data_IF_442164270907
#
_entry.id   IF_442164270907
#
_cell.length_a   1.000
_cell.length_b   1.000
_cell.length_c   1.000
_cell.angle_alpha   90.00
_cell.angle_beta   90.00
_cell.angle_gamma   90.00
#
_symmetry.space_group_name_H-M   'P 1'
#
loop_
_entity.id
_entity.type
_entity.pdbx_description
1 polymer ?
#
# COMPACT_ATOMS: atom_id res chain seq x y z
N UNK A 1 -19.22 39.48 -37.07
CA UNK A 1 -19.91 38.62 -36.88
C UNK A 1 -19.37 37.76 -36.22
N UNK A 2 -19.24 37.56 -34.94
CA UNK A 2 -18.00 36.59 -33.73
C UNK A 2 -18.42 35.28 -34.18
N UNK A 3 -17.77 34.45 -34.36
CA UNK A 3 -17.66 33.16 -35.11
C UNK A 3 -17.54 32.51 -33.26
N UNK A 4 -18.67 31.79 -32.65
CA UNK A 4 -18.95 30.87 -31.80
C UNK A 4 -17.76 29.48 -31.87
N UNK A 5 -17.10 29.56 -31.48
CA UNK A 5 -16.15 28.32 -31.18
C UNK A 5 -16.93 27.53 -30.70
N UNK A 6 -16.69 25.66 -31.31
CA UNK A 6 -16.94 24.87 -30.48
C UNK A 6 -17.50 25.06 -29.45
N UNK A 7 -18.29 25.07 -28.88
CA UNK A 7 -18.72 24.03 -27.44
C UNK A 7 -18.70 22.67 -27.21
N UNK A 8 -17.49 23.11 -26.80
CA UNK A 8 -17.16 21.62 -26.65
C UNK A 8 -18.11 20.95 -24.73
N UNK A 9 -19.09 19.50 -25.19
CA UNK A 9 -19.98 19.34 -24.07
C UNK A 9 -19.10 18.51 -23.28
N UNK A 10 -19.65 18.20 -21.84
CA UNK A 10 -19.22 17.24 -21.21
C UNK A 10 -19.08 16.14 -21.91
N UNK A 11 -18.31 14.54 -22.06
CA UNK A 11 -18.22 13.54 -22.22
C UNK A 11 -19.10 12.46 -21.70
N UNK A 12 -20.42 12.54 -21.27
CA UNK A 12 -21.60 12.55 -21.31
C UNK A 12 -22.74 12.72 -22.22
N UNK A 13 -22.52 13.94 -22.96
CA UNK A 13 -23.48 14.23 -23.99
C UNK A 13 -23.09 14.19 -25.65
N UNK A 14 -22.97 12.98 -26.28
CA UNK A 14 -22.80 12.66 -27.51
C UNK A 14 -24.07 13.36 -28.09
N UNK A 15 -23.39 14.62 -29.04
CA UNK A 15 -23.74 15.42 -30.13
C UNK A 15 -22.99 16.00 -31.08
N UNK A 16 -23.52 14.87 -31.78
CA UNK A 16 -23.01 15.15 -33.46
C UNK A 16 -23.46 13.96 -34.16
N UNK A 17 -23.86 14.25 -35.48
CA UNK A 17 -23.87 13.47 -36.34
C UNK A 17 -23.47 13.59 -37.47
N UNK A 18 -22.60 12.75 -38.03
CA UNK A 18 -21.67 12.95 -39.15
C UNK A 18 -22.15 12.21 -40.04
N UNK A 19 -22.20 12.09 -41.34
CA UNK A 19 -22.75 11.98 -42.72
C UNK A 19 -21.63 11.66 -43.50
N UNK A 20 -21.08 10.15 -43.69
CA UNK A 20 -20.02 9.75 -44.63
C UNK A 20 -20.82 9.08 -46.09
N UNK A 21 -19.75 9.56 -46.76
CA UNK A 21 -20.33 8.99 -48.26
C UNK A 21 -20.80 7.89 -48.46
N UNK A 22 -22.31 7.53 -48.69
CA UNK A 22 -22.63 6.73 -48.51
C UNK A 22 -24.25 6.47 -47.87
N UNK A 23 -24.59 7.61 -47.33
CA UNK A 23 -26.19 8.16 -46.33
C UNK A 23 -25.82 7.56 -45.34
N UNK A 24 -24.95 6.50 -44.69
CA UNK A 24 -24.77 6.32 -43.15
C UNK A 24 -24.73 7.48 -42.42
N UNK A 25 -25.66 7.45 -41.31
CA UNK A 25 -25.34 8.52 -40.20
C UNK A 25 -24.61 8.20 -39.10
N UNK A 26 -23.42 8.44 -38.25
CA UNK A 26 -23.25 8.03 -37.18
C UNK A 26 -23.23 9.07 -36.22
N UNK A 27 -23.67 8.61 -35.01
CA UNK A 27 -23.61 9.44 -33.69
C UNK A 27 -22.25 9.29 -32.98
N UNK A 28 -21.57 10.25 -32.66
CA UNK A 28 -20.67 10.29 -32.48
C UNK A 28 -19.79 11.75 -32.44
N UNK A 29 -18.72 12.10 -32.17
CA UNK A 29 -18.05 13.86 -32.09
C UNK A 29 -17.86 13.75 -33.37
N UNK A 30 -18.13 14.89 -33.97
CA UNK A 30 -17.26 15.58 -34.99
C UNK A 30 -16.13 15.62 -34.91
N UNK A 31 -14.86 15.83 -36.13
CA UNK A 31 -13.32 15.65 -35.85
C UNK A 31 -13.13 17.35 -35.28
N UNK A 32 -13.89 18.11 -35.39
CA UNK A 32 -13.51 19.76 -34.88
C UNK A 32 -13.93 19.20 -33.28
N UNK A 33 -14.50 18.49 -32.70
CA UNK A 33 -14.99 17.76 -31.49
C UNK A 33 -14.13 17.06 -30.53
N UNK A 34 -13.50 16.55 -31.95
CA UNK A 34 -12.20 15.36 -31.47
C UNK A 34 -11.19 16.13 -31.28
N UNK A 35 -10.66 16.94 -32.34
CA UNK A 35 -9.46 17.71 -32.02
C UNK A 35 -9.46 18.71 -30.85
N UNK A 36 -10.79 19.41 -30.96
CA UNK A 36 -10.44 20.14 -28.84
C UNK A 36 -10.11 19.48 -28.03
N UNK A 37 -11.07 17.90 -27.42
CA UNK A 37 -10.37 17.29 -27.11
C UNK A 37 -9.91 16.88 -26.83
N UNK A 38 -8.93 16.52 -27.73
CA UNK A 38 -7.67 16.24 -27.59
C UNK A 38 -6.43 17.36 -27.44
N UNK A 39 -7.03 18.42 -27.82
CA UNK A 39 -6.05 19.82 -27.44
C UNK A 39 -6.52 20.05 -25.78
N UNK A 40 -7.56 19.77 -25.30
CA UNK A 40 -7.77 19.87 -24.30
C UNK A 40 -7.02 18.74 -23.20
N UNK A 41 -7.11 17.36 -23.56
CA UNK A 41 -6.36 16.30 -22.67
C UNK A 41 -4.90 16.48 -23.13
N UNK A 42 -4.25 17.04 -23.71
CA UNK A 42 -3.18 17.36 -23.75
C UNK A 42 -2.26 18.20 -23.26
N UNK A 43 -3.16 19.72 -22.84
CA UNK A 43 -3.18 20.59 -21.92
C UNK A 43 -3.21 20.22 -20.32
N UNK A 44 -4.22 19.63 -20.08
CA UNK A 44 -4.90 19.11 -18.71
C UNK A 44 -3.97 18.35 -18.22
N UNK A 45 -3.51 17.17 -18.52
CA UNK A 45 -2.52 15.70 -18.91
C UNK A 45 -1.02 16.45 -19.38
N UNK A 46 -0.80 16.96 -18.65
CA UNK A 46 1.31 16.78 -18.64
C UNK A 46 1.68 15.55 -18.11
N UNK A 47 1.29 14.20 -19.09
CA UNK A 47 2.37 12.93 -18.22
C UNK A 47 3.47 13.14 -18.26
N UNK A 48 3.78 12.98 -16.98
CA UNK A 48 5.14 12.72 -16.32
C UNK A 48 6.21 12.09 -17.48
N UNK A 49 7.48 12.13 -17.81
CA UNK A 49 8.55 11.65 -18.81
C UNK A 49 8.13 9.73 -17.96
N UNK A 50 7.92 8.94 -18.21
CA UNK A 50 7.73 7.65 -18.14
C UNK A 50 9.25 7.12 -17.24
N UNK A 51 9.73 7.29 -16.11
CA UNK A 51 10.67 6.98 -15.15
C UNK A 51 11.17 5.63 -15.29
N UNK A 52 10.77 5.13 -16.16
CA UNK A 52 11.55 3.46 -16.24
C UNK A 52 11.13 2.65 -15.84
N UNK A 53 10.47 2.40 -14.45
CA UNK A 53 9.79 1.56 -13.69
C UNK A 53 8.21 1.08 -14.57
N UNK A 54 8.58 -0.30 -14.40
CA UNK A 54 7.34 -1.36 -14.69
C UNK A 54 6.51 -1.47 -13.51
N UNK A 55 4.94 -0.71 -14.08
CA UNK A 55 4.27 -1.02 -12.77
C UNK A 55 3.29 -2.25 -12.74
N UNK A 56 3.99 -2.78 -13.65
CA UNK A 56 3.46 -4.91 -13.58
C UNK A 56 4.84 -5.28 -13.09
N UNK A 57 4.69 -5.90 -11.51
CA UNK A 57 5.72 -6.73 -10.75
C UNK A 57 5.54 -8.52 -11.30
N UNK A 58 4.71 -8.78 -11.94
CA UNK A 58 4.25 -10.20 -12.01
C UNK A 58 4.13 -11.21 -11.04
N UNK A 59 4.86 -11.75 -10.47
CA UNK A 59 4.47 -12.97 -9.62
C UNK A 59 5.79 -12.95 -7.70
N UNK A 60 5.92 -11.12 -8.13
CA UNK A 60 6.79 -10.38 -7.36
C UNK A 60 5.63 -9.87 -6.13
N UNK A 61 5.65 -9.62 -4.96
CA UNK A 61 4.57 -8.91 -4.20
C UNK A 61 5.18 -7.60 -4.33
N UNK A 62 4.33 -6.75 -3.78
CA UNK A 62 4.18 -5.39 -4.25
C UNK A 62 4.66 -5.08 -2.26
N UNK A 63 5.75 -4.66 -2.57
CA UNK A 63 6.85 -3.34 -0.95
C UNK A 63 5.86 -1.90 -0.76
N UNK A 64 6.28 -1.91 0.33
CA UNK A 64 5.95 -0.65 1.09
C UNK A 64 6.06 0.27 -0.42
N UNK A 65 7.29 0.49 -0.65
CA UNK A 65 7.70 1.29 -1.74
C UNK A 65 6.60 1.63 -3.25
N UNK A 66 6.20 0.85 -2.73
CA UNK A 66 5.22 0.18 -4.45
C UNK A 66 3.68 0.76 -4.02
N UNK A 67 3.13 1.32 -3.07
CA UNK A 67 2.17 1.52 -2.39
C UNK A 67 1.47 2.46 -3.60
N UNK A 68 2.03 3.63 -4.33
CA UNK A 68 1.26 3.96 -4.89
C UNK A 68 1.06 3.13 -6.45
N UNK A 69 0.87 2.04 -6.49
CA UNK A 69 0.93 1.11 -7.52
C UNK A 69 -0.25 -0.01 -7.16
N UNK A 70 -0.24 0.30 -5.64
CA UNK A 70 -1.26 -0.75 -5.19
C UNK A 70 -2.81 -0.31 -5.10
N UNK A 71 -3.61 -1.25 -6.03
CA UNK A 71 -5.06 -0.64 -6.21
C UNK A 71 -6.24 -1.70 -6.03
N UNK A 72 -6.64 -1.68 -5.93
CA UNK A 72 -8.82 -2.14 -5.71
C UNK A 72 -8.50 -3.06 -4.63
N UNK A 73 -7.56 -2.62 -3.34
CA UNK A 73 -7.85 -3.36 -2.28
C UNK A 73 -8.17 -2.06 -1.38
N UNK A 74 -8.39 -1.08 -1.67
CA UNK A 74 -8.67 0.27 -0.54
C UNK A 74 -9.76 0.00 0.74
N UNK A 75 -10.89 -0.96 0.57
CA UNK A 75 -11.49 -1.21 1.33
C UNK A 75 -11.03 -2.25 2.51
N UNK A 76 -10.14 -3.31 1.88
CA UNK A 76 -9.97 -3.89 2.91
C UNK A 76 -8.67 -3.56 3.78
N UNK A 77 -7.81 -2.98 3.17
CA UNK A 77 -6.70 -1.47 4.19
C UNK A 77 -7.67 -1.48 4.99
N UNK A 78 -8.55 -0.48 4.75
CA UNK A 78 -9.11 0.43 5.48
C UNK A 78 -9.70 -1.07 6.65
N UNK A 79 -10.26 -1.78 6.45
CA UNK A 79 -11.03 -2.73 7.51
C UNK A 79 -9.85 -3.50 8.18
N UNK A 80 -8.81 -3.64 7.57
CA UNK A 80 -7.46 -4.28 8.64
C UNK A 80 -6.91 -2.97 9.47
N UNK A 81 -6.75 -1.49 8.76
CA UNK A 81 -6.66 -0.27 10.00
C UNK A 81 -7.45 -0.22 11.27
N UNK A 82 -8.72 -0.49 10.88
CA UNK A 82 -9.36 -0.40 12.26
C UNK A 82 -10.04 -1.18 12.81
N UNK A 83 -9.26 -2.90 12.33
CA UNK A 83 -9.14 -4.11 13.31
C UNK A 83 -7.42 -3.74 14.02
N UNK A 84 -6.72 -2.88 13.30
CA UNK A 84 -5.42 -2.79 14.23
C UNK A 84 -5.33 -1.74 15.41
N UNK A 85 -6.60 -0.87 15.31
CA UNK A 85 -6.88 0.06 15.72
C UNK A 85 -7.27 -0.71 17.17
N UNK A 86 -8.28 -1.49 16.96
CA UNK A 86 -8.76 -1.61 18.11
C UNK A 86 -8.23 -3.39 18.79
N UNK A 87 -7.27 -4.05 18.10
CA UNK A 87 -6.61 -4.79 18.04
C UNK A 87 -5.39 -5.61 18.02
N UNK A 88 -4.65 -5.90 19.29
CA UNK A 88 -3.11 -5.86 19.66
C UNK A 88 -2.48 -6.98 18.76
N UNK A 89 -3.29 -7.83 17.86
CA UNK A 89 -2.88 -8.84 17.07
C UNK A 89 -4.53 -9.35 16.02
N UNK A 90 -3.28 -9.11 14.75
CA UNK A 90 -4.48 -9.20 13.73
C UNK A 90 -4.26 -10.98 12.82
N UNK A 91 -4.88 -11.08 12.54
CA UNK A 91 -3.91 -12.74 11.74
C UNK A 91 -4.69 -12.92 10.13
N UNK A 92 -4.07 -12.78 9.32
CA UNK A 92 -4.92 -12.75 7.92
C UNK A 92 -4.55 -14.24 6.97
N UNK A 93 -5.43 -14.65 6.76
CA UNK A 93 -5.48 -16.06 6.17
C UNK A 93 -6.38 -15.88 4.84
N UNK A 94 -5.72 -16.68 4.11
CA UNK A 94 -6.05 -16.78 2.62
C UNK A 94 -5.20 -17.60 1.55
N UNK A 95 -5.71 -17.93 0.51
CA UNK A 95 -4.91 -18.84 -0.56
C UNK A 95 -3.24 -18.18 -0.64
N UNK A 96 -2.17 -19.63 -0.92
CA UNK A 96 -1.48 -18.61 -1.48
C UNK A 96 -1.26 -17.91 -2.68
N UNK A 97 -0.37 -17.00 -3.20
CA UNK A 97 0.04 -16.25 -4.31
C UNK A 97 -1.35 -15.14 -3.98
N UNK A 98 -2.43 -14.99 -3.00
CA UNK A 98 -3.49 -14.00 -3.17
C UNK A 98 -3.08 -13.14 -2.90
N UNK A 99 -2.12 -12.53 -2.42
CA UNK A 99 -1.78 -11.22 -2.69
C UNK A 99 -1.44 -10.55 -0.75
N UNK A 100 -1.20 -11.59 0.27
CA UNK A 100 -1.88 -11.13 1.80
C UNK A 100 -0.22 -10.35 1.66
N UNK A 101 1.22 -10.91 1.71
CA UNK A 101 2.02 -9.90 1.61
C UNK A 101 2.59 -8.37 1.34
N UNK A 102 1.41 -8.48 -0.18
CA UNK A 102 1.31 -7.27 -0.98
C UNK A 102 0.15 -6.42 -0.47
N UNK A 103 -0.83 -7.15 0.59
CA UNK A 103 -1.82 -6.13 1.04
C UNK A 103 -1.10 -5.82 2.57
N UNK A 104 -0.40 -6.43 3.01
CA UNK A 104 -0.22 -5.78 4.58
C UNK A 104 0.99 -5.01 4.20
N UNK A 105 2.38 -5.13 3.17
CA UNK A 105 3.19 -4.05 3.01
C UNK A 105 3.13 -2.64 2.32
N UNK A 106 2.63 -2.70 0.87
CA UNK A 106 2.28 -1.99 -0.04
C UNK A 106 0.89 -1.17 0.70
N UNK A 107 0.23 -2.11 1.32
CA UNK A 107 -1.68 -1.32 2.23
C UNK A 107 -1.29 -1.07 2.85
N UNK A 108 -1.23 -1.87 4.42
CA UNK A 108 -1.38 -1.88 5.52
C UNK A 108 -0.55 -1.30 5.99
N UNK A 109 1.09 -1.63 6.55
CA UNK A 109 1.91 -0.41 6.83
C UNK A 109 2.31 0.63 6.03
N UNK A 110 1.90 0.53 5.15
CA UNK A 110 2.38 2.28 4.29
C UNK A 110 1.25 2.99 4.87
N UNK A 111 0.02 2.60 5.13
CA UNK A 111 -1.06 3.57 5.83
C UNK A 111 -0.91 4.07 7.07
N UNK A 112 -0.76 3.06 7.62
CA UNK A 112 0.18 3.21 8.98
C UNK A 112 0.86 4.55 9.09
N UNK A 113 2.16 3.93 8.38
CA UNK A 113 3.03 5.18 8.32
C UNK A 113 2.93 6.19 7.43
N UNK A 114 1.59 6.45 6.97
CA UNK A 114 0.82 7.56 6.39
C UNK A 114 0.19 8.37 7.89
N UNK A 115 -0.35 7.73 8.70
CA UNK A 115 -1.17 8.04 9.72
C UNK A 115 -2.48 7.93 9.53
N UNK A 116 -2.68 6.69 8.99
CA UNK A 116 -3.91 6.44 9.11
C UNK A 116 -4.59 6.10 10.69
N UNK A 117 -4.08 5.89 11.14
CA UNK A 117 -4.23 6.02 12.93
C UNK A 117 -3.46 7.08 13.57
N UNK A 118 -4.00 8.04 13.87
CA UNK A 118 -3.47 9.06 14.55
C UNK A 118 -2.00 8.57 15.71
N UNK A 119 -1.05 9.13 14.97
CA UNK A 119 0.26 9.00 15.83
C UNK A 119 1.28 7.67 15.07
N UNK A 120 0.30 6.94 13.77
CA UNK A 120 0.87 5.96 13.96
C UNK A 120 2.44 5.78 12.36
N UNK A 121 2.13 7.08 12.28
CA UNK A 121 3.40 7.56 11.59
C UNK A 121 4.73 7.71 12.29
N UNK A 122 4.54 7.86 13.83
CA UNK A 122 6.14 7.45 14.63
C UNK A 122 5.93 6.38 15.21
N UNK A 123 5.35 5.27 14.94
CA UNK A 123 5.15 3.64 15.29
C UNK A 123 6.47 3.14 14.93
N UNK A 124 6.84 2.10 15.78
CA UNK A 124 8.11 1.30 15.52
C UNK A 124 7.56 0.39 14.24
N UNK A 125 8.36 -0.34 13.32
CA UNK A 125 7.73 -1.07 12.71
C UNK A 125 8.76 -2.13 12.02
N UNK A 126 8.43 -3.39 12.26
CA UNK A 126 9.57 -5.02 11.50
C UNK A 126 8.55 -5.62 11.30
N UNK A 127 9.54 -6.53 9.95
CA UNK A 127 9.17 -7.68 9.61
C UNK A 127 9.90 -8.56 10.11
N UNK A 128 9.14 -9.94 10.40
CA UNK A 128 10.04 -11.25 10.68
C UNK A 128 9.30 -11.95 9.77
N UNK A 129 10.46 -13.07 9.15
CA UNK A 129 9.92 -14.49 8.53
C UNK A 129 10.66 -15.19 9.59
N UNK A 130 9.74 -16.04 9.85
CA UNK A 130 10.19 -17.24 11.08
C UNK A 130 11.62 -18.06 10.76
N UNK A 131 11.16 -19.23 9.29
CA UNK A 131 11.81 -19.88 9.32
C UNK A 131 12.58 -20.94 9.98
N UNK A 132 13.52 -21.91 9.87
CA UNK A 132 13.91 -22.66 10.86
C UNK A 132 14.01 -22.29 12.35
N UNK A 133 14.17 -21.17 12.55
CA UNK A 133 14.62 -20.38 13.83
C UNK A 133 13.88 -19.44 14.10
N UNK A 134 12.38 -19.80 14.55
CA UNK A 134 11.61 -18.37 14.55
C UNK A 134 11.65 -17.78 15.76
N UNK A 135 12.56 -18.01 16.95
CA UNK A 135 13.63 -17.15 18.43
C UNK A 135 13.86 -16.57 17.60
N UNK A 136 15.04 -17.00 17.02
CA UNK A 136 16.38 -16.16 16.42
C UNK A 136 15.98 -14.90 15.55
N UNK A 137 14.88 -15.54 14.66
CA UNK A 137 14.15 -13.93 13.64
C UNK A 137 13.75 -13.21 14.34
N UNK A 138 12.94 -13.49 15.39
CA UNK A 138 11.91 -12.79 16.50
C UNK A 138 13.07 -11.81 16.98
N UNK A 139 14.17 -12.33 17.69
CA UNK A 139 15.20 -11.92 18.73
C UNK A 139 15.94 -10.55 17.53
N UNK A 140 16.09 -10.99 16.40
CA UNK A 140 16.89 -9.93 15.98
C UNK A 140 16.12 -8.89 15.18
N UNK A 141 14.68 -9.40 14.70
CA UNK A 141 13.70 -7.77 14.42
C UNK A 141 14.02 -6.99 16.24
N UNK A 142 13.29 -7.23 16.84
CA UNK A 142 13.72 -6.26 18.38
C UNK A 142 14.68 -5.97 18.52
N UNK A 143 16.12 -6.53 18.21
CA UNK A 143 17.22 -6.15 18.63
C UNK A 143 17.85 -5.20 17.90
N UNK A 144 17.16 -5.15 16.45
CA UNK A 144 17.39 -3.95 15.21
C UNK A 144 16.10 -2.41 15.85
N UNK A 145 15.69 -2.78 16.58
CA UNK A 145 14.22 -1.47 16.66
C UNK A 145 14.89 -0.84 18.03
N UNK A 146 15.42 -1.68 18.88
CA UNK A 146 16.10 -1.33 20.38
C UNK A 146 17.38 -0.69 19.89
N UNK A 147 17.82 -0.99 18.89
CA UNK A 147 19.75 -1.38 18.50
C UNK A 147 20.67 -1.22 19.91
N UNK A 148 20.07 -2.18 20.46
CA UNK A 148 20.92 -3.28 21.02
C UNK A 148 20.98 -4.89 20.86
N UNK A 149 22.23 -5.03 20.99
CA UNK A 149 22.82 -6.35 20.74
C UNK A 149 22.83 -7.06 21.85
N UNK A 150 22.65 -6.66 23.13
CA UNK A 150 22.18 -7.37 24.09
C UNK A 150 20.83 -8.21 23.98
N UNK A 151 20.03 -7.56 23.60
CA UNK A 151 18.20 -7.65 23.39
C UNK A 151 18.51 -8.99 22.19
N UNK A 152 19.01 -9.44 21.68
CA UNK A 152 19.13 -10.18 20.58
C UNK A 152 19.42 -11.88 21.37
N UNK A 153 20.53 -11.64 22.16
CA UNK A 153 20.60 -12.78 22.94
C UNK A 153 20.46 -13.12 24.05
N UNK A 154 19.48 -12.05 25.26
CA UNK A 154 18.71 -12.08 26.02
C UNK A 154 17.35 -12.91 25.28
N UNK A 155 17.06 -12.51 24.21
CA UNK A 155 15.45 -12.91 23.62
C UNK A 155 15.92 -14.59 23.09
N UNK A 156 17.17 -14.37 22.33
CA UNK A 156 17.64 -15.83 21.91
C UNK A 156 17.87 -17.18 23.20
N UNK A 157 18.09 -16.86 24.37
CA UNK A 157 18.15 -17.87 24.93
C UNK A 157 17.54 -18.23 26.21
N UNK A 158 16.75 -17.14 26.38
CA UNK A 158 15.79 -16.78 27.62
C UNK A 158 14.18 -16.89 26.92
N UNK A 159 13.69 -16.61 26.22
CA UNK A 159 12.37 -16.18 25.37
C UNK A 159 10.96 -17.44 25.61
N UNK A 160 11.96 -18.33 25.48
CA UNK A 160 11.44 -20.12 25.63
C UNK A 160 11.08 -20.26 27.10
N UNK A 161 11.87 -20.11 28.44
CA UNK A 161 11.85 -19.87 29.43
C UNK A 161 10.99 -19.10 30.61
N UNK A 162 10.90 -17.99 29.50
CA UNK A 162 10.59 -16.96 30.54
C UNK A 162 10.26 -15.74 29.31
N UNK A 163 8.96 -15.83 29.24
CA UNK A 163 8.24 -15.18 28.31
C UNK A 163 7.94 -13.49 28.66
N UNK A 164 8.29 -13.38 29.77
CA UNK A 164 8.29 -11.47 30.36
C UNK A 164 9.54 -10.94 29.55
N UNK A 165 10.09 -11.60 28.91
CA UNK A 165 11.88 -10.82 28.28
C UNK A 165 11.16 -10.29 27.17
N UNK A 166 10.82 -10.49 26.46
CA UNK A 166 10.55 -10.23 25.04
C UNK A 166 9.61 -8.84 25.49
N UNK A 167 8.57 -8.93 26.15
CA UNK A 167 7.89 -7.61 27.05
C UNK A 167 8.79 -6.55 27.68
N UNK A 168 9.46 -7.14 28.12
CA UNK A 168 10.48 -6.20 28.84
C UNK A 168 11.49 -5.61 27.63
N UNK A 169 12.42 -6.26 26.47
CA UNK A 169 12.65 -5.82 25.99
C UNK A 169 11.75 -4.28 24.74
N UNK A 170 10.62 -4.68 24.72
CA UNK A 170 9.61 -4.15 24.09
C UNK A 170 9.41 -3.03 24.78
N UNK A 171 9.03 -2.85 26.40
CA UNK A 171 8.82 -1.69 26.78
C UNK A 171 10.53 -0.89 27.03
N UNK A 172 11.40 -1.06 26.70
CA UNK A 172 12.71 -0.76 27.14
C UNK A 172 12.87 0.13 25.28
N UNK A 173 12.37 -0.69 24.66
CA UNK A 173 12.43 -0.21 23.07
C UNK A 173 11.46 1.34 23.18
N UNK A 174 10.34 1.21 23.86
CA UNK A 174 9.06 1.82 23.94
C UNK A 174 9.51 3.47 24.27
N UNK A 175 9.98 3.50 25.37
CA UNK A 175 10.87 4.12 26.70
C UNK A 175 9.81 4.94 27.24
N UNK A 176 8.81 4.19 27.65
CA UNK A 176 7.62 5.43 28.33
C UNK A 176 6.71 6.24 27.81
N UNK A 177 7.39 6.40 26.33
CA UNK A 177 6.32 6.98 25.10
C UNK A 177 5.19 6.46 25.13
N UNK A 178 3.68 6.97 25.62
CA UNK A 178 2.54 6.62 25.36
C UNK A 178 1.72 6.88 23.71
N UNK A 179 2.77 7.46 22.56
CA UNK A 179 2.16 7.75 21.68
C UNK A 179 2.96 6.59 20.49
N UNK A 180 3.94 6.12 20.78
CA UNK A 180 5.02 4.66 20.34
C UNK A 180 4.01 3.37 20.46
N UNK A 181 4.08 3.07 19.32
CA UNK A 181 3.74 1.33 19.29
C UNK A 181 4.52 0.69 18.05
N UNK A 182 4.49 -0.42 18.49
CA UNK A 182 5.50 -1.61 17.70
C UNK A 182 4.46 -2.29 17.19
N UNK A 183 4.80 -2.55 15.80
CA UNK A 183 4.36 -3.05 15.21
C UNK A 183 4.88 -4.28 14.27
N UNK A 184 4.68 -5.33 14.97
CA UNK A 184 5.50 -6.72 14.32
C UNK A 184 4.51 -7.26 12.92
N UNK A 185 5.33 -7.09 11.95
CA UNK A 185 4.83 -8.15 10.70
C UNK A 185 5.36 -9.61 10.63
N UNK A 186 4.49 -10.45 11.06
CA UNK A 186 5.08 -12.06 10.58
C UNK A 186 4.38 -12.20 9.46
N UNK A 187 5.71 -12.62 8.50
CA UNK A 187 5.54 -13.30 6.87
C UNK A 187 6.14 -14.88 7.38
N UNK A 188 4.66 -15.33 5.99
CA UNK A 188 5.47 -16.90 6.17
C UNK A 188 5.30 -18.07 7.64
N UNK A 189 4.02 -17.66 8.49
CA UNK A 189 4.09 -18.51 9.34
C UNK A 189 4.04 -20.13 9.00
N UNK A 190 3.69 -20.24 7.78
CA UNK A 190 3.32 -21.82 7.96
C UNK A 190 5.02 -22.37 7.29
N UNK A 191 5.65 -21.79 6.86
CA UNK A 191 7.64 -21.73 6.06
C UNK A 191 8.22 -22.58 7.62
N UNK A 192 8.48 -23.73 7.49
CA UNK A 192 9.52 -24.40 8.32
C UNK A 192 10.55 -24.87 7.55
#
# INVERSE_FOLDING_TARGET
>A
MAQSGPKVGSIKDVSGEVNIAGGDIYKGFTAEQVSALLSQIASTFQPQPFDGRCPYKGLDFFEEEDAELFFGREKLVQDLVSRAKDSCTVFITGPSGSGKSSLIRAGLIHALKQGAILGSERWLYAAVHPGREPIQALARAVASLVMSTNAEDEIRLKALTDESIFARWCEIALQDKRDKRFVLFIDQFEEV
#
